data_IF_714796653387
#
_entry.id   IF_714796653387
#
_cell.length_a   1.000
_cell.length_b   1.000
_cell.length_c   1.000
_cell.angle_alpha   90.00
_cell.angle_beta   90.00
_cell.angle_gamma   90.00
#
_symmetry.space_group_name_H-M   'P 1'
#
loop_
_entity.id
_entity.type
_entity.pdbx_description
1 polymer ?
#
# COMPACT_ATOMS: atom_id res chain seq x y z
N UNK A 1 14.04 0.68 -3.82
CA UNK A 1 13.54 0.00 -2.90
C UNK A 1 12.58 -1.12 -2.91
N UNK A 2 12.17 -1.77 -1.71
CA UNK A 2 11.07 -2.37 -1.53
C UNK A 2 10.36 -1.65 -0.56
N UNK A 3 8.94 -2.09 -0.47
CA UNK A 3 7.73 -1.24 0.48
C UNK A 3 7.02 -2.58 0.64
N UNK A 4 6.75 -2.62 2.47
CA UNK A 4 6.07 -3.42 3.15
C UNK A 4 4.80 -2.96 3.52
N UNK A 5 3.60 -3.20 3.02
CA UNK A 5 2.58 -2.85 4.05
C UNK A 5 2.09 -4.13 5.04
N UNK A 6 2.23 -3.89 6.15
CA UNK A 6 1.94 -4.58 7.13
C UNK A 6 0.30 -4.46 7.36
N UNK A 7 0.03 -6.46 7.97
CA UNK A 7 -1.43 -6.70 8.51
C UNK A 7 -1.65 -5.97 9.35
N UNK A 8 -0.39 -5.38 10.30
CA UNK A 8 -1.15 -4.14 11.78
C UNK A 8 -0.06 -3.30 11.27
N UNK A 9 -0.56 -1.88 11.19
CA UNK A 9 -0.08 -1.17 10.83
C UNK A 9 0.95 -0.55 12.01
N UNK A 10 2.05 -0.09 12.22
CA UNK A 10 2.49 0.17 14.01
C UNK A 10 2.07 1.77 14.02
N UNK A 11 1.93 2.04 15.31
CA UNK A 11 1.62 3.64 15.18
C UNK A 11 3.12 4.05 15.80
N UNK A 12 3.37 5.36 15.22
CA UNK A 12 4.47 6.26 15.83
C UNK A 12 4.13 7.48 16.67
N UNK A 13 4.33 7.47 18.04
CA UNK A 13 3.69 8.64 18.44
C UNK A 13 4.12 10.03 18.26
N UNK A 14 4.27 11.35 18.27
CA UNK A 14 4.82 12.20 18.07
C UNK A 14 5.47 12.76 16.97
N UNK A 15 5.78 11.56 15.47
CA UNK A 15 6.05 11.76 14.67
C UNK A 15 4.55 12.02 13.39
N UNK A 16 4.69 13.23 13.01
CA UNK A 16 3.78 13.72 12.42
C UNK A 16 3.99 13.17 10.52
N UNK A 17 2.72 12.62 10.41
CA UNK A 17 2.70 12.04 8.82
C UNK A 17 3.24 12.94 7.98
N UNK A 18 3.44 14.33 7.76
CA UNK A 18 3.67 14.81 6.61
C UNK A 18 5.33 14.78 6.85
N UNK A 19 5.92 15.23 8.31
CA UNK A 19 7.74 15.08 8.55
C UNK A 19 8.23 13.57 8.34
N UNK A 20 7.22 12.28 8.71
CA UNK A 20 7.81 11.09 8.24
C UNK A 20 7.37 11.06 6.88
N UNK A 21 6.82 11.05 6.15
CA UNK A 21 6.48 10.67 4.35
C UNK A 21 7.81 11.84 3.68
N UNK A 22 8.25 13.03 4.39
CA UNK A 22 9.15 13.79 3.52
C UNK A 22 10.91 13.30 3.69
N UNK A 23 11.13 12.82 5.08
CA UNK A 23 12.51 12.16 4.98
C UNK A 23 12.06 10.77 4.78
N UNK A 24 11.29 9.90 4.22
CA UNK A 24 11.19 8.98 4.04
C UNK A 24 11.25 8.94 2.35
N UNK A 25 10.65 9.74 2.09
CA UNK A 25 10.42 10.14 0.12
C UNK A 25 11.96 10.39 -0.50
N UNK A 26 12.75 11.36 0.84
CA UNK A 26 13.84 11.69 0.24
C UNK A 26 14.62 10.86 1.00
N UNK A 27 14.89 10.02 1.47
CA UNK A 27 15.83 8.82 1.62
C UNK A 27 15.47 7.95 0.37
N UNK A 28 14.60 7.52 0.20
CA UNK A 28 13.99 6.20 -0.91
C UNK A 28 14.88 6.61 -1.95
N UNK A 29 14.32 7.68 -2.46
CA UNK A 29 14.77 8.40 -4.10
C UNK A 29 16.04 8.93 -3.81
N UNK A 30 16.81 9.26 -3.20
CA UNK A 30 18.12 9.64 -3.21
C UNK A 30 19.24 8.83 -2.29
N UNK A 31 18.93 7.50 -2.57
CA UNK A 31 19.97 6.76 -1.70
C UNK A 31 21.17 6.58 -1.27
N UNK A 32 21.70 8.03 -1.78
CA UNK A 32 23.22 8.44 -1.92
C UNK A 32 23.52 9.42 -0.95
N UNK A 33 22.00 9.71 -0.68
CA UNK A 33 21.79 11.60 0.44
C UNK A 33 22.76 11.23 1.89
N UNK A 34 23.51 11.46 2.34
CA UNK A 34 23.99 11.78 3.25
C UNK A 34 23.16 12.55 4.40
N UNK A 35 23.17 12.67 5.65
CA UNK A 35 23.38 12.71 7.18
C UNK A 35 22.91 14.37 6.66
N UNK A 36 22.39 15.50 6.99
CA UNK A 36 22.23 16.31 7.03
C UNK A 36 21.97 17.07 5.99
N UNK A 37 22.69 16.51 4.62
CA UNK A 37 22.07 17.43 3.75
C UNK A 37 20.70 17.31 3.01
N UNK A 38 19.79 18.58 2.52
CA UNK A 38 18.29 19.27 1.99
C UNK A 38 17.99 17.65 1.56
N UNK A 39 16.58 18.10 2.38
CA UNK A 39 15.04 16.88 2.20
C UNK A 39 14.44 17.68 0.96
N UNK A 40 13.87 16.98 0.10
CA UNK A 40 12.73 17.39 -1.21
C UNK A 40 11.93 19.03 -0.67
N UNK A 41 12.29 19.33 -1.30
CA UNK A 41 11.84 21.52 -1.23
C UNK A 41 10.46 21.05 -0.89
N UNK A 42 10.10 21.91 0.38
CA UNK A 42 9.34 21.96 1.26
C UNK A 42 7.84 22.13 0.12
N UNK A 43 8.00 23.01 -0.44
CA UNK A 43 6.52 23.47 -1.79
C UNK A 43 6.17 21.93 -2.71
N UNK A 44 7.54 21.41 -3.05
CA UNK A 44 7.55 20.44 -4.13
C UNK A 44 6.46 19.13 -3.16
N UNK A 45 7.34 18.72 -2.10
CA UNK A 45 6.71 17.53 -1.16
C UNK A 45 5.17 18.68 -0.94
N UNK A 46 5.05 19.46 -0.45
CA UNK A 46 3.29 19.69 0.13
C UNK A 46 2.71 19.49 -1.25
N UNK A 47 2.79 19.68 -2.43
CA UNK A 47 1.83 20.04 -3.74
C UNK A 47 1.72 18.06 -4.19
N UNK A 48 2.87 17.09 -3.94
CA UNK A 48 2.74 15.83 -4.35
C UNK A 48 2.22 14.95 -2.73
N UNK A 49 2.66 15.89 -1.73
CA UNK A 49 1.39 14.92 -1.00
C UNK A 49 -0.09 15.16 -0.87
N UNK A 50 -0.38 16.86 -1.31
CA UNK A 50 -1.80 16.80 -1.53
C UNK A 50 -2.79 16.38 -2.45
N UNK A 51 -2.03 16.09 -3.31
CA UNK A 51 -2.27 15.39 -5.12
C UNK A 51 -2.57 13.72 -4.41
N UNK A 52 -1.95 13.38 -4.01
CA UNK A 52 -1.99 11.64 -3.29
C UNK A 52 -2.90 11.43 -1.99
N UNK A 53 -2.91 12.96 -1.66
CA UNK A 53 -4.41 12.28 -0.45
C UNK A 53 -5.44 12.39 -1.40
N UNK A 54 -5.70 14.27 -1.79
CA UNK A 54 -6.71 13.84 -2.73
C UNK A 54 -7.26 12.33 -3.50
N UNK A 55 -6.25 11.94 -3.93
CA UNK A 55 -6.82 11.08 -4.72
C UNK A 55 -7.23 9.21 -3.85
N UNK A 56 -6.60 9.41 -2.43
CA UNK A 56 -6.76 8.33 -1.75
C UNK A 56 -8.00 8.64 -0.87
N UNK A 57 -8.71 10.47 -1.44
CA UNK A 57 -9.61 10.90 -0.68
C UNK A 57 -9.59 11.02 1.25
N UNK A 58 -8.60 11.17 1.52
CA UNK A 58 -7.82 11.37 2.71
C UNK A 58 -8.51 12.86 2.93
N UNK A 59 -8.60 13.35 4.19
CA UNK A 59 -8.11 14.67 4.93
C UNK A 59 -7.16 15.20 5.22
N UNK A 60 -7.10 16.53 4.34
CA UNK A 60 -5.45 16.78 4.34
C UNK A 60 -5.14 17.32 6.11
N UNK A 61 -6.07 17.12 7.25
CA UNK A 61 -5.41 16.89 8.59
C UNK A 61 -4.44 15.91 8.50
N UNK A 62 -4.86 14.41 8.33
CA UNK A 62 -3.84 13.55 8.57
C UNK A 62 -2.36 13.76 8.39
N UNK A 63 -2.07 15.14 7.65
CA UNK A 63 -0.64 15.24 7.41
C UNK A 63 -0.28 15.80 9.10
N UNK A 64 -1.04 16.28 9.14
CA UNK A 64 -0.80 17.17 10.60
C UNK A 64 -0.86 15.88 12.02
N UNK A 65 -1.36 14.92 11.60
CA UNK A 65 -1.56 13.79 12.58
C UNK A 65 -0.30 13.20 12.79
N UNK A 66 -0.25 12.27 13.81
CA UNK A 66 0.77 11.62 13.97
C UNK A 66 0.48 10.42 13.37
N UNK A 67 1.71 9.41 12.97
CA UNK A 67 1.92 8.48 11.99
C UNK A 67 0.95 7.14 12.37
N UNK A 68 -0.12 6.72 12.18
CA UNK A 68 -1.08 5.76 12.63
C UNK A 68 -1.60 5.82 14.44
N UNK A 69 -1.27 6.75 14.58
CA UNK A 69 -1.98 7.10 16.05
C UNK A 69 -3.24 7.77 16.46
N UNK A 70 -4.01 7.05 17.10
CA UNK A 70 -5.88 7.30 16.99
C UNK A 70 -6.14 6.81 15.50
N UNK A 71 -5.21 6.41 14.83
CA UNK A 71 -6.40 6.21 13.37
C UNK A 71 -7.24 4.80 13.56
N UNK A 72 -8.46 4.76 12.91
CA UNK A 72 -9.17 3.37 12.67
C UNK A 72 -8.41 2.64 11.57
N UNK A 73 -8.46 1.66 11.65
CA UNK A 73 -8.24 0.09 10.95
C UNK A 73 -8.25 0.94 9.67
N UNK A 74 -9.67 1.53 8.66
CA UNK A 74 -9.30 2.03 7.24
C UNK A 74 -8.56 3.05 7.25
N UNK A 75 -8.44 4.28 7.94
CA UNK A 75 -7.40 5.17 7.98
C UNK A 75 -5.71 4.82 7.82
N UNK A 76 -5.67 3.58 9.28
CA UNK A 76 -4.41 3.25 8.74
C UNK A 76 -4.04 2.73 7.36
N UNK A 77 -4.71 1.62 7.19
CA UNK A 77 -5.01 1.42 5.45
C UNK A 77 -4.51 2.27 4.12
N UNK A 78 -5.40 3.40 4.57
CA UNK A 78 -5.07 4.86 3.18
C UNK A 78 -3.81 4.99 3.68
N UNK A 79 -3.20 5.35 4.54
CA UNK A 79 -2.19 5.79 4.86
C UNK A 79 -0.94 4.90 4.63
N UNK A 80 -0.86 3.60 4.52
CA UNK A 80 -0.10 2.97 4.48
C UNK A 80 -0.10 2.64 2.82
N UNK A 81 -1.38 2.75 1.82
CA UNK A 81 -1.54 3.16 0.43
C UNK A 81 -0.76 4.94 0.50
N UNK A 82 -1.26 5.55 1.27
CA UNK A 82 -0.47 7.43 1.05
C UNK A 82 1.13 6.68 1.28
N UNK A 83 1.65 6.16 1.90
CA UNK A 83 3.35 5.70 2.04
C UNK A 83 3.91 5.35 1.18
N UNK A 84 2.93 4.06 -0.16
CA UNK A 84 3.44 3.53 -1.54
C UNK A 84 3.30 4.43 -1.92
N UNK A 85 2.80 5.61 -2.19
CA UNK A 85 2.17 6.64 -3.20
C UNK A 85 3.70 7.45 -3.64
N UNK A 86 3.74 7.90 -2.06
CA UNK A 86 4.76 9.07 -1.47
C UNK A 86 6.32 8.61 -1.42
N UNK A 87 6.66 6.90 -1.37
CA UNK A 87 8.00 6.26 -1.83
C UNK A 87 8.29 6.01 -3.00
N UNK A 88 7.09 5.85 -3.72
CA UNK A 88 7.40 4.80 -5.48
C UNK A 88 8.59 4.03 -5.12
N UNK A 89 8.11 2.89 -4.41
CA UNK A 89 9.21 1.54 -4.42
C UNK A 89 9.22 1.43 -5.90
N UNK A 90 10.31 0.15 -5.99
CA UNK A 90 10.16 -0.42 -7.47
C UNK A 90 9.51 -1.88 -6.73
N UNK A 91 9.16 -2.22 -5.70
CA UNK A 91 8.31 -3.56 -5.53
C UNK A 91 7.50 -2.78 -4.43
N UNK A 92 6.84 -3.92 -4.03
CA UNK A 92 5.59 -3.46 -2.98
C UNK A 92 5.04 -4.73 -2.70
N UNK A 93 5.14 -5.41 -0.90
CA UNK A 93 4.26 -6.31 -0.60
C UNK A 93 2.93 -5.75 0.33
N UNK A 94 1.82 -5.92 -0.34
CA UNK A 94 0.53 -5.81 0.27
C UNK A 94 0.47 -7.10 1.06
N UNK A 95 0.57 -7.17 2.45
CA UNK A 95 -0.16 -8.17 3.35
C UNK A 95 -1.34 -7.87 3.75
N UNK A 96 -2.42 -8.09 3.56
CA UNK A 96 -3.88 -8.09 4.14
C UNK A 96 -4.28 -6.50 4.25
N UNK A 97 -4.13 -5.94 3.43
CA UNK A 97 -4.13 -4.33 3.14
C UNK A 97 -5.97 -3.89 2.97
N UNK A 98 -6.62 -4.89 2.97
CA UNK A 98 -7.64 -4.97 2.65
C UNK A 98 -8.49 -5.56 4.02
N UNK A 99 -7.62 -5.89 5.25
CA UNK A 99 -8.43 -6.64 6.24
C UNK A 99 -8.57 -5.63 7.45
N UNK A 100 -10.14 -5.72 7.74
CA UNK A 100 -11.05 -4.67 8.58
C UNK A 100 -11.17 -3.47 7.99
N UNK A 101 -12.04 -3.32 6.66
CA UNK A 101 -12.05 -2.44 5.44
C UNK A 101 -13.65 -2.89 5.72
N UNK A 102 -14.52 -2.25 5.42
CA UNK A 102 -16.02 -2.11 4.55
C UNK A 102 -15.60 -2.08 3.35
N UNK A 103 -16.69 -2.82 2.65
CA UNK A 103 -16.74 -2.93 0.98
C UNK A 103 -15.95 -1.36 0.16
N UNK A 104 -16.65 -0.33 0.54
CA UNK A 104 -16.61 0.92 -0.05
C UNK A 104 -14.95 1.27 -0.42
N UNK A 105 -14.23 1.45 0.79
CA UNK A 105 -13.13 1.43 1.61
C UNK A 105 -12.03 0.03 0.89
N UNK A 106 -12.45 -1.00 0.71
CA UNK A 106 -11.17 -1.98 0.25
C UNK A 106 -11.21 -1.46 -1.68
N UNK A 107 -12.97 -1.41 -1.83
CA UNK A 107 -12.72 -0.75 -3.45
C UNK A 107 -11.72 0.62 -3.80
N UNK A 108 -12.01 1.44 -2.69
CA UNK A 108 -11.08 2.49 -2.83
C UNK A 108 -10.13 1.78 -2.94
N UNK A 109 -9.07 1.39 -1.89
CA UNK A 109 -7.61 0.71 -2.08
C UNK A 109 -7.45 0.13 -3.24
N UNK A 110 -8.35 -1.00 -3.73
CA UNK A 110 -8.04 -1.39 -5.49
C UNK A 110 -7.32 -0.50 -5.88
N UNK A 111 -8.59 0.40 -6.90
CA UNK A 111 -8.18 1.50 -7.50
C UNK A 111 -7.36 2.12 -6.91
N UNK A 112 -6.52 2.23 -5.64
CA UNK A 112 -5.69 3.36 -5.42
C UNK A 112 -4.12 2.79 -6.09
N UNK A 113 -4.62 1.49 -5.20
CA UNK A 113 -3.20 0.14 -5.59
C UNK A 113 -2.82 0.23 -6.92
N UNK A 114 -3.98 0.49 -7.75
CA UNK A 114 -3.97 -0.01 -9.66
C UNK A 114 -3.56 1.41 -10.32
N UNK A 115 -3.61 2.81 -9.37
CA UNK A 115 -2.89 4.16 -10.15
C UNK A 115 -1.85 4.04 -9.46
N UNK A 116 -1.42 3.58 -8.06
CA UNK A 116 -0.17 3.90 -8.12
C UNK A 116 0.82 2.86 -8.46
N UNK A 117 0.48 1.58 -8.91
CA UNK A 117 1.44 0.37 -9.12
C UNK A 117 2.09 0.96 -10.70
N UNK A 118 1.34 1.16 -11.57
CA UNK A 118 1.70 1.22 -12.66
C UNK A 118 2.31 0.44 -13.44
N UNK A 119 3.32 0.63 -14.31
CA UNK A 119 4.10 -0.77 -15.04
C UNK A 119 4.77 -0.54 -14.35
N UNK A 120 6.37 0.21 -13.48
CA UNK A 120 6.90 0.43 -13.68
C UNK A 120 6.98 -0.16 -11.81
N UNK A 121 6.27 -0.40 -11.29
CA UNK A 121 6.05 -1.13 -9.50
C UNK A 121 5.91 -2.85 -9.58
N UNK A 122 6.33 -3.30 -9.60
CA UNK A 122 6.45 -4.61 -8.88
C UNK A 122 5.30 -5.25 -7.80
N UNK A 123 4.30 -5.66 -7.81
CA UNK A 123 3.58 -5.76 -6.67
C UNK A 123 3.28 -6.95 -6.22
N UNK A 124 3.50 -7.57 -5.16
CA UNK A 124 2.95 -8.48 -4.71
C UNK A 124 1.91 -8.31 -3.60
N UNK A 125 0.59 -9.23 -3.80
CA UNK A 125 -0.75 -8.95 -2.83
C UNK A 125 -0.84 -10.56 -1.79
N UNK A 126 -1.23 -10.06 -0.87
CA UNK A 126 -1.50 -11.46 0.09
C UNK A 126 -3.01 -10.66 0.62
N UNK A 127 -3.82 -11.73 0.15
CA UNK A 127 -4.99 -11.26 0.54
C UNK A 127 -6.13 -12.80 0.50
N UNK A 128 -7.25 -12.80 1.07
CA UNK A 128 -8.14 -13.29 1.19
C UNK A 128 -9.76 -12.85 0.39
N UNK A 129 -9.61 -11.67 -0.01
CA UNK A 129 -10.90 -10.71 -0.41
C UNK A 129 -10.71 -10.54 -2.13
N UNK A 130 -11.53 -10.80 -2.95
CA UNK A 130 -11.17 -11.34 -3.89
C UNK A 130 -11.61 -9.72 -5.08
N UNK A 131 -12.27 -8.65 -4.64
CA UNK A 131 -12.38 -7.07 -4.36
C UNK A 131 -11.27 -6.31 -4.91
N UNK A 132 -10.77 -6.98 -4.15
CA UNK A 132 -9.34 -6.12 -4.02
C UNK A 132 -8.01 -6.29 -5.17
N UNK A 133 -9.03 -7.51 -5.87
CA UNK A 133 -8.17 -8.28 -7.39
C UNK A 133 -9.10 -7.68 -8.40
N UNK A 134 -10.49 -7.10 -8.54
CA UNK A 134 -11.17 -6.39 -9.54
C UNK A 134 -10.39 -5.61 -10.12
N UNK A 135 -9.69 -4.45 -9.83
CA UNK A 135 -8.52 -3.43 -10.30
C UNK A 135 -7.35 -3.69 -10.32
N UNK A 136 -6.69 -4.85 -10.05
CA UNK A 136 -5.52 -5.46 -9.52
C UNK A 136 -5.37 -6.77 -10.02
N UNK A 137 -5.91 -7.27 -11.09
CA UNK A 137 -5.55 -8.47 -11.38
C UNK A 137 -4.58 -9.51 -12.26
N UNK A 138 -3.94 -9.79 -11.08
CA UNK A 138 -2.63 -10.49 -11.05
C UNK A 138 -1.95 -11.33 -12.15
N UNK A 139 -0.82 -11.13 -12.28
CA UNK A 139 -0.27 -11.80 -13.87
C UNK A 139 0.44 -13.21 -13.20
N UNK A 140 0.40 -13.28 -11.91
CA UNK A 140 0.84 -14.82 -11.56
C UNK A 140 -0.55 -15.05 -10.05
N UNK A 141 -0.65 -15.86 -9.77
CA UNK A 141 -1.26 -16.96 -8.90
C UNK A 141 -0.57 -17.83 -8.50
N UNK A 142 -0.70 -17.64 -6.59
CA UNK A 142 -0.20 -18.76 -5.94
C UNK A 142 -0.61 -19.45 -4.72
N UNK A 143 -1.15 -20.35 -4.67
CA UNK A 143 -2.03 -20.72 -3.77
C UNK A 143 -0.67 -21.19 -2.53
N UNK A 144 -1.12 -21.31 -1.64
CA UNK A 144 -0.34 -21.71 -0.21
C UNK A 144 -0.95 -22.43 0.58
N UNK A 145 -0.67 -23.38 0.71
CA UNK A 145 -1.20 -24.00 2.20
C UNK A 145 -0.08 -24.98 3.06
N UNK A 146 -0.58 -24.88 4.08
CA UNK A 146 0.85 -25.21 5.70
C UNK A 146 2.04 -24.88 5.30
N UNK A 147 2.02 -23.52 4.38
CA UNK A 147 3.42 -22.99 4.29
C UNK A 147 4.12 -23.59 3.07
N UNK A 148 3.48 -23.94 1.94
CA UNK A 148 3.98 -24.40 0.74
C UNK A 148 3.27 -23.94 -0.50
N UNK A 149 3.89 -23.54 -1.11
CA UNK A 149 3.33 -23.29 -2.33
C UNK A 149 2.87 -24.53 -2.91
N UNK A 150 1.39 -25.00 -3.25
CA UNK A 150 1.18 -25.74 -3.31
C UNK A 150 0.48 -25.69 -5.45
N UNK A 151 0.29 -24.99 -5.83
CA UNK A 151 -0.06 -24.65 -6.96
C UNK A 151 0.24 -23.35 -7.31
N UNK A 152 0.83 -23.04 -8.94
CA UNK A 152 1.01 -21.65 -9.48
C UNK A 152 0.02 -21.55 -10.67
N UNK A 153 -0.66 -20.61 -10.95
CA UNK A 153 -1.42 -20.16 -12.48
C UNK A 153 -0.94 -19.26 -12.68
N UNK A 154 -1.59 -18.14 -13.86
CA UNK A 154 -2.38 -17.13 -13.85
C UNK A 154 -3.45 -16.05 -13.33
N UNK A 155 -4.06 -15.39 -14.11
CA UNK A 155 -5.26 -15.10 -13.26
C UNK A 155 -6.41 -15.64 -13.48
N UNK A 156 -6.51 -16.61 -14.03
CA UNK A 156 -7.63 -17.65 -13.95
C UNK A 156 -7.56 -18.31 -13.08
N UNK A 157 -6.32 -18.76 -12.27
CA UNK A 157 -6.44 -19.82 -10.72
C UNK A 157 -6.98 -18.85 -9.61
N UNK A 158 -7.06 -17.18 -9.79
CA UNK A 158 -7.60 -16.46 -8.86
C UNK A 158 -8.95 -16.74 -9.10
N UNK A 159 -9.36 -16.85 -9.93
CA UNK A 159 -11.26 -16.56 -10.58
C UNK A 159 -11.45 -18.16 -9.90
N UNK A 160 -10.92 -19.20 -10.42
CA UNK A 160 -10.97 -20.41 -10.08
C UNK A 160 -11.18 -21.28 -8.34
N UNK A 161 -10.25 -19.60 -7.77
CA UNK A 161 -10.55 -19.98 -6.09
C UNK A 161 -11.56 -19.03 -5.57
N UNK A 162 -12.27 -17.85 -6.54
CA UNK A 162 -13.18 -17.37 -6.22
C UNK A 162 -14.61 -18.06 -6.59
N UNK A 163 -14.44 -19.19 -7.45
CA UNK A 163 -16.08 -20.02 -7.68
C UNK A 163 -15.80 -20.48 -6.62
N UNK A 164 -14.45 -22.05 -6.04
CA UNK A 164 -14.30 -23.34 -5.65
C UNK A 164 -14.01 -23.27 -4.42
N UNK A 165 -13.06 -22.02 -4.24
CA UNK A 165 -12.47 -22.17 -2.75
C UNK A 165 -11.30 -22.60 -2.58
N UNK A 166 -10.53 -23.52 -1.80
CA UNK A 166 -9.56 -24.36 -1.52
C UNK A 166 -9.72 -26.16 -1.42
N UNK A 167 -11.13 -26.48 -1.39
CA UNK A 167 -11.53 -27.45 -1.22
C UNK A 167 -10.93 -28.58 -2.47
N UNK A 168 -10.34 -27.99 -3.21
CA UNK A 168 -9.60 -28.58 -4.55
C UNK A 168 -7.63 -28.69 -4.49
N UNK A 169 -7.12 -28.09 -3.15
CA UNK A 169 -6.16 -28.28 -2.72
C UNK A 169 -5.93 -28.99 -1.34
#
# INVERSE_FOLDING_TARGET
GLFLAFQRPVAIPGVKMADFLRHAATNVRNPARKEGEELIPMRQFRKELKEKMEQLRMDPEFARRYVNDGFSGGEMKRAEILQMAMLRPKFAILDETDSGLDTDAVRLASQSIAQIGGRDMGILIITHHEQLLEHNRPQFTHVILGGRIVQTGGPELADELEEHGYVRF
#
